data_IF_489551859387
#
_entry.id   IF_489551859387
#
_cell.length_a   1.000
_cell.length_b   1.000
_cell.length_c   1.000
_cell.angle_alpha   90.00
_cell.angle_beta   90.00
_cell.angle_gamma   90.00
#
_symmetry.space_group_name_H-M   'P 1'
#
loop_
_entity.id
_entity.type
_entity.pdbx_description
1 polymer ?
#
# COMPACT_ATOMS: atom_id res chain seq x y z
N UNK A 1 12.04 4.63 -25.21
CA UNK A 1 12.32 3.80 -26.52
C UNK A 1 12.10 2.50 -26.37
N UNK A 2 12.86 1.48 -25.91
CA UNK A 2 12.66 0.31 -25.62
C UNK A 2 10.99 -0.25 -25.08
N UNK A 3 10.58 0.79 -24.22
CA UNK A 3 9.00 0.71 -23.87
C UNK A 3 8.12 0.87 -24.68
N UNK A 4 8.15 1.68 -26.02
CA UNK A 4 7.19 1.66 -26.91
C UNK A 4 7.33 0.44 -27.63
N UNK A 5 8.19 -0.39 -28.27
CA UNK A 5 8.20 -1.30 -28.65
C UNK A 5 7.57 -2.26 -28.07
N UNK A 6 7.81 -3.02 -27.17
CA UNK A 6 6.83 -3.87 -26.12
C UNK A 6 5.54 -3.25 -26.19
N UNK A 7 4.85 -2.44 -26.30
CA UNK A 7 3.37 -1.86 -26.65
C UNK A 7 2.85 -1.91 -27.85
N UNK A 8 3.43 -1.93 -29.00
CA UNK A 8 3.37 -1.69 -30.13
C UNK A 8 2.99 -2.93 -30.69
N UNK A 9 3.96 -4.22 -30.09
CA UNK A 9 3.56 -5.52 -30.02
C UNK A 9 2.90 -6.76 -29.36
N UNK A 10 2.20 -5.60 -27.97
CA UNK A 10 1.25 -6.11 -27.48
C UNK A 10 0.08 -6.09 -28.29
N UNK A 11 0.02 -5.14 -28.68
CA UNK A 11 -1.12 -4.05 -29.27
C UNK A 11 -1.50 -5.51 -30.65
N UNK A 12 -0.52 -5.15 -31.28
CA UNK A 12 -0.55 -6.37 -33.07
C UNK A 12 -1.08 -7.75 -32.33
N UNK A 13 -0.35 -8.21 -31.21
CA UNK A 13 -1.10 -9.82 -30.80
C UNK A 13 -2.48 -9.82 -30.52
N UNK A 14 -2.93 -8.50 -29.76
CA UNK A 14 -4.29 -7.90 -29.31
C UNK A 14 -5.17 -8.27 -30.39
N UNK A 15 -5.18 -7.25 -31.47
CA UNK A 15 -5.81 -6.62 -32.18
C UNK A 15 -5.91 -8.65 -33.13
N UNK A 16 -4.97 -9.37 -33.28
CA UNK A 16 -5.21 -10.12 -34.19
C UNK A 16 -6.22 -11.69 -33.04
N UNK A 17 -6.09 -11.44 -32.14
CA UNK A 17 -6.85 -12.03 -31.40
C UNK A 17 -8.30 -11.89 -30.86
N UNK A 18 -8.62 -10.80 -31.00
CA UNK A 18 -9.80 -10.19 -30.76
C UNK A 18 -10.44 -10.12 -32.31
N UNK A 19 -10.22 -10.74 -33.73
CA UNK A 19 -10.48 -10.46 -35.07
C UNK A 19 -11.63 -11.56 -34.74
N UNK A 20 -11.88 -12.84 -34.74
CA UNK A 20 -11.99 -13.85 -34.59
C UNK A 20 -14.30 -14.16 -33.65
N UNK A 21 -14.88 -13.56 -34.36
CA UNK A 21 -16.04 -13.77 -33.96
C UNK A 21 -16.54 -15.49 -33.84
N UNK A 22 -16.59 -15.87 -32.38
CA UNK A 22 -17.40 -16.98 -31.83
C UNK A 22 -18.77 -17.18 -32.59
N UNK A 23 -19.01 -18.21 -33.68
CA UNK A 23 -20.54 -18.40 -33.81
C UNK A 23 -20.39 -19.38 -33.01
N UNK A 24 -21.53 -19.80 -31.91
CA UNK A 24 -22.24 -20.36 -31.24
C UNK A 24 -23.31 -21.21 -32.22
N UNK A 25 -22.83 -22.38 -32.75
CA UNK A 25 -24.09 -23.25 -33.38
C UNK A 25 -24.82 -24.94 -32.04
N UNK A 26 -25.96 -24.59 -31.59
CA UNK A 26 -26.91 -24.75 -30.72
C UNK A 26 -27.60 -26.69 -31.63
N UNK A 27 -27.12 -27.77 -31.10
CA UNK A 27 -27.11 -28.53 -31.37
C UNK A 27 -28.13 -29.13 -30.51
N UNK A 28 -29.36 -29.45 -30.58
CA UNK A 28 -29.72 -29.99 -29.59
C UNK A 28 -30.30 -31.52 -29.55
N UNK A 29 -29.52 -31.91 -28.76
CA UNK A 29 -29.80 -33.82 -28.40
C UNK A 29 -30.07 -34.15 -27.16
N UNK A 30 -31.14 -34.82 -26.76
CA UNK A 30 -31.73 -35.44 -25.42
C UNK A 30 -30.44 -35.41 -24.56
N UNK A 31 -30.70 -34.55 -23.40
CA UNK A 31 -30.88 -34.65 -21.87
C UNK A 31 -29.11 -34.38 -21.17
N UNK A 32 -28.21 -34.20 -21.79
CA UNK A 32 -27.33 -33.43 -21.14
C UNK A 32 -26.28 -32.28 -22.39
N UNK A 33 -26.99 -30.88 -21.73
CA UNK A 33 -25.85 -29.92 -22.37
C UNK A 33 -24.54 -29.99 -21.49
N UNK A 34 -23.82 -30.72 -22.93
CA UNK A 34 -22.56 -30.76 -23.02
C UNK A 34 -21.88 -29.24 -24.23
N UNK A 35 -21.75 -28.10 -23.69
CA UNK A 35 -21.43 -27.15 -23.87
C UNK A 35 -19.83 -27.51 -24.47
N UNK A 36 -19.52 -27.55 -25.67
CA UNK A 36 -18.30 -27.98 -26.36
C UNK A 36 -18.10 -26.61 -27.04
N UNK A 37 -17.03 -25.95 -26.42
CA UNK A 37 -16.06 -24.80 -27.04
C UNK A 37 -15.58 -25.22 -28.79
N UNK A 38 -16.40 -25.58 -29.69
CA UNK A 38 -15.36 -25.90 -31.28
C UNK A 38 -15.11 -24.34 -31.38
N UNK A 39 -13.88 -24.58 -31.06
CA UNK A 39 -12.94 -23.27 -31.55
C UNK A 39 -12.58 -23.94 -32.94
N UNK A 40 -13.28 -23.64 -33.96
CA UNK A 40 -12.83 -24.01 -35.27
C UNK A 40 -11.63 -23.89 -35.66
N UNK A 41 -10.70 -22.48 -35.13
CA UNK A 41 -9.63 -22.18 -35.68
C UNK A 41 -8.39 -23.00 -34.91
N UNK A 42 -8.57 -23.43 -33.97
CA UNK A 42 -7.90 -24.37 -33.10
C UNK A 42 -8.31 -25.82 -33.48
N UNK A 43 -9.06 -26.35 -33.94
CA UNK A 43 -9.03 -27.70 -34.58
C UNK A 43 -8.63 -27.61 -36.00
N UNK A 44 -8.97 -26.37 -36.55
CA UNK A 44 -7.92 -26.26 -38.08
C UNK A 44 -6.33 -26.26 -37.85
N UNK A 45 -5.77 -25.46 -36.62
CA UNK A 45 -4.24 -25.69 -36.15
C UNK A 45 -4.00 -26.99 -35.81
N UNK A 46 -5.01 -28.00 -35.11
CA UNK A 46 -4.90 -29.58 -34.61
C UNK A 46 -5.10 -29.65 -35.94
N UNK A 47 -5.73 -29.88 -36.49
CA UNK A 47 -5.89 -31.16 -37.97
C UNK A 47 -4.28 -30.26 -39.08
N UNK A 48 -4.39 -29.32 -39.20
CA UNK A 48 -2.85 -28.79 -39.89
C UNK A 48 -2.03 -29.25 -39.47
N UNK A 49 -2.02 -29.27 -38.20
CA UNK A 49 -0.39 -30.20 -37.38
C UNK A 49 -0.44 -31.68 -37.79
N UNK A 50 -1.25 -32.61 -37.20
CA UNK A 50 -1.61 -34.05 -37.59
C UNK A 50 -2.11 -34.40 -38.65
N UNK A 51 -2.23 -33.69 -39.67
CA UNK A 51 -2.35 -34.08 -41.28
C UNK A 51 -1.27 -33.99 -42.15
N UNK A 52 -0.28 -32.54 -41.52
CA UNK A 52 1.46 -32.93 -41.75
C UNK A 52 1.85 -34.22 -41.17
N UNK A 53 2.17 -35.12 -41.85
CA UNK A 53 3.03 -36.19 -42.03
C UNK A 53 3.39 -37.05 -41.08
N UNK A 54 3.23 -38.45 -41.02
CA UNK A 54 4.13 -39.75 -41.22
C UNK A 54 5.52 -39.51 -42.12
N UNK A 55 6.12 -38.52 -41.73
CA UNK A 55 7.62 -38.35 -41.88
C UNK A 55 8.33 -38.36 -40.86
N UNK A 56 9.67 -38.01 -41.04
CA UNK A 56 10.81 -38.54 -39.58
C UNK A 56 10.32 -37.33 -38.67
N UNK A 57 10.04 -37.45 -37.30
CA UNK A 57 10.20 -36.52 -36.37
C UNK A 57 11.34 -35.50 -36.58
N UNK A 58 10.56 -34.21 -36.65
CA UNK A 58 12.00 -33.40 -36.78
C UNK A 58 11.79 -33.11 -35.01
N UNK A 59 13.45 -32.67 -34.86
CA UNK A 59 13.48 -32.04 -33.72
C UNK A 59 12.53 -31.06 -33.46
N UNK A 60 13.11 -30.48 -34.51
CA UNK A 60 11.88 -28.61 -34.85
C UNK A 60 10.52 -28.82 -34.27
N UNK A 61 9.80 -29.97 -34.43
CA UNK A 61 8.37 -30.57 -33.99
C UNK A 61 8.26 -30.10 -32.61
N UNK A 62 9.30 -30.80 -31.93
CA UNK A 62 9.58 -30.73 -30.59
C UNK A 62 9.79 -29.33 -30.37
N UNK A 63 10.85 -28.51 -30.44
CA UNK A 63 11.55 -27.89 -29.73
C UNK A 63 10.80 -26.11 -30.14
N UNK A 64 10.00 -25.80 -31.33
CA UNK A 64 9.40 -25.01 -31.41
C UNK A 64 8.28 -25.02 -30.57
N UNK A 65 7.34 -25.76 -29.90
CA UNK A 65 6.15 -25.89 -29.19
C UNK A 65 7.13 -25.57 -27.81
N UNK A 66 8.03 -26.06 -26.95
CA UNK A 66 8.70 -26.45 -26.30
C UNK A 66 9.15 -24.73 -26.07
N UNK A 67 9.68 -24.01 -26.41
CA UNK A 67 9.92 -22.92 -26.63
C UNK A 67 8.93 -21.70 -27.07
N UNK A 68 7.37 -21.93 -27.34
CA UNK A 68 6.80 -21.11 -27.53
C UNK A 68 5.76 -21.54 -25.51
N UNK A 69 6.41 -22.82 -25.28
CA UNK A 69 5.61 -22.69 -23.93
C UNK A 69 6.51 -22.11 -22.99
N UNK A 70 7.67 -22.39 -22.86
CA UNK A 70 8.54 -21.79 -22.00
C UNK A 70 8.58 -20.22 -22.47
N UNK A 71 8.47 -19.59 -22.87
CA UNK A 71 8.32 -18.17 -23.30
C UNK A 71 6.81 -17.53 -23.13
N UNK A 72 5.68 -18.52 -22.79
CA UNK A 72 4.94 -18.00 -22.25
C UNK A 72 4.70 -18.52 -20.59
N UNK A 73 5.39 -19.08 -20.15
CA UNK A 73 5.58 -19.54 -18.72
C UNK A 73 6.65 -18.16 -18.29
N UNK A 74 7.70 -17.47 -18.62
CA UNK A 74 8.49 -16.54 -18.64
C UNK A 74 7.93 -15.05 -18.68
N UNK A 75 7.13 -14.83 -19.76
CA UNK A 75 6.22 -13.75 -20.02
C UNK A 75 4.88 -13.67 -18.39
N UNK A 76 4.31 -14.74 -18.61
CA UNK A 76 3.28 -14.49 -17.44
C UNK A 76 4.00 -14.16 -15.79
N UNK A 77 5.38 -14.98 -15.60
CA UNK A 77 5.70 -14.87 -14.23
C UNK A 77 6.33 -12.97 -14.82
N UNK A 78 6.82 -12.14 -15.49
CA UNK A 78 7.68 -11.18 -15.26
C UNK A 78 6.49 -10.22 -15.07
N UNK A 79 5.05 -10.51 -15.96
CA UNK A 79 4.20 -10.01 -15.58
C UNK A 79 3.33 -9.70 -14.19
N UNK A 80 3.35 -10.90 -13.58
CA UNK A 80 2.80 -11.40 -11.93
C UNK A 80 3.80 -10.50 -11.45
N UNK A 81 4.84 -10.55 -11.71
CA UNK A 81 5.93 -10.02 -10.89
C UNK A 81 6.25 -8.38 -11.13
N UNK A 82 5.51 -8.19 -11.86
CA UNK A 82 5.50 -6.46 -12.67
C UNK A 82 4.06 -5.78 -11.13
N UNK A 83 3.08 -6.71 -11.70
CA UNK A 83 1.77 -6.41 -10.84
C UNK A 83 1.64 -6.63 -9.33
N UNK A 84 2.84 -7.40 -8.93
CA UNK A 84 3.30 -7.72 -7.49
C UNK A 84 3.73 -6.02 -7.23
N UNK A 85 5.03 -6.02 -7.62
CA UNK A 85 6.10 -4.90 -7.40
C UNK A 85 4.91 -3.68 -7.20
N UNK A 86 4.69 -3.31 -8.45
CA UNK A 86 3.32 -2.42 -7.89
C UNK A 86 2.45 -2.28 -7.14
N UNK A 87 1.62 -3.48 -6.73
CA UNK A 87 0.99 -3.40 -5.83
C UNK A 87 1.90 -3.14 -4.06
N UNK A 88 2.83 -3.55 -3.99
CA UNK A 88 3.67 -3.79 -3.14
C UNK A 88 4.31 -2.27 -2.30
N UNK A 89 4.71 -1.79 -3.67
CA UNK A 89 4.71 -0.24 -3.52
C UNK A 89 3.81 0.63 -3.72
N UNK A 90 2.64 0.86 -3.88
CA UNK A 90 1.22 1.24 -3.53
C UNK A 90 1.15 1.17 -2.23
N UNK A 91 1.19 -0.36 -1.44
CA UNK A 91 0.85 -0.28 -0.10
C UNK A 91 2.11 0.36 0.79
N UNK A 92 3.18 0.59 0.55
CA UNK A 92 4.37 0.99 1.08
C UNK A 92 3.84 2.24 1.34
N UNK A 93 3.40 2.90 -0.08
CA UNK A 93 3.39 4.33 -0.21
C UNK A 93 2.24 4.54 0.84
N UNK A 94 1.03 3.79 0.91
CA UNK A 94 0.34 4.23 1.85
C UNK A 94 0.44 4.07 3.44
N UNK A 95 1.04 2.80 3.51
CA UNK A 95 1.81 2.72 5.14
C UNK A 95 2.37 3.61 5.57
N UNK A 96 3.04 4.59 4.84
CA UNK A 96 4.53 5.33 5.09
C UNK A 96 3.47 6.86 5.01
N UNK A 97 2.16 7.20 4.50
CA UNK A 97 1.49 8.13 4.18
C UNK A 97 1.06 7.87 6.00
N UNK A 98 0.39 6.70 6.22
CA UNK A 98 -0.71 6.68 7.55
C UNK A 98 0.57 7.04 9.05
N UNK A 99 1.62 6.50 8.52
CA UNK A 99 2.74 6.88 9.43
C UNK A 99 3.05 8.14 9.99
N UNK A 100 3.33 8.69 8.79
CA UNK A 100 3.37 10.38 8.67
C UNK A 100 2.18 10.98 9.36
N UNK A 101 1.01 10.74 8.93
CA UNK A 101 -0.30 11.80 9.07
C UNK A 101 -0.32 10.85 10.91
N UNK A 102 -0.10 9.68 11.45
CA UNK A 102 0.17 9.75 12.95
C UNK A 102 0.69 10.45 13.73
N UNK A 103 2.14 10.87 13.31
CA UNK A 103 3.63 11.31 13.60
C UNK A 103 2.71 12.75 13.81
N UNK A 104 1.99 13.44 13.09
CA UNK A 104 1.40 14.86 12.60
C UNK A 104 0.51 14.65 13.65
N UNK A 105 -0.45 13.85 14.20
CA UNK A 105 -1.46 14.12 15.00
C UNK A 105 -0.71 13.72 16.74
N UNK A 106 -0.13 12.91 16.65
CA UNK A 106 0.97 13.19 18.61
C UNK A 106 1.73 14.32 18.60
N UNK A 107 2.35 14.78 17.33
CA UNK A 107 2.92 16.06 17.47
C UNK A 107 2.18 16.91 18.18
N UNK A 108 0.82 17.11 17.70
CA UNK A 108 -0.10 17.74 17.33
C UNK A 108 -0.71 18.00 19.24
N UNK A 109 -1.28 17.06 19.26
CA UNK A 109 -1.67 16.29 20.90
C UNK A 109 -0.74 16.53 21.86
N UNK A 110 0.60 16.61 21.81
CA UNK A 110 2.03 17.10 22.64
C UNK A 110 1.96 18.42 22.30
N UNK A 111 1.85 19.20 21.43
CA UNK A 111 2.12 20.71 21.77
C UNK A 111 0.56 21.58 22.32
N UNK A 112 -0.54 20.96 22.03
CA UNK A 112 -1.77 21.33 22.86
C UNK A 112 -1.62 20.61 24.54
N UNK A 113 -0.93 19.69 24.77
CA UNK A 113 -1.29 19.06 26.42
C UNK A 113 -0.05 20.12 26.45
N UNK A 114 1.37 21.19 25.82
CA UNK A 114 2.24 21.35 26.55
C UNK A 114 1.17 22.64 27.06
N UNK A 115 0.82 23.56 25.86
CA UNK A 115 0.16 24.78 26.23
C UNK A 115 -0.94 24.77 27.17
N UNK A 116 -1.42 23.83 27.36
CA UNK A 116 -2.19 23.09 28.64
C UNK A 116 -1.79 23.23 30.32
N UNK A 117 -0.58 22.40 30.13
CA UNK A 117 0.31 22.44 30.77
C UNK A 117 1.26 24.16 31.34
N UNK A 118 1.39 24.26 30.51
CA UNK A 118 2.12 25.93 30.84
C UNK A 118 0.85 27.40 31.15
N UNK A 119 0.03 26.78 30.83
CA UNK A 119 -1.64 27.94 31.20
C UNK A 119 -1.82 27.55 32.82
N UNK A 120 -1.78 26.43 33.22
CA UNK A 120 -2.29 25.73 34.16
C UNK A 120 -1.22 25.92 34.99
N UNK A 121 -0.28 25.96 34.51
CA UNK A 121 1.20 26.24 35.75
C UNK A 121 1.12 27.57 36.67
N UNK A 122 0.89 28.74 35.35
CA UNK A 122 0.46 30.21 36.13
C UNK A 122 -0.73 30.24 37.00
N UNK A 123 -1.83 29.59 36.35
CA UNK A 123 -3.34 29.51 36.64
C UNK A 123 -3.39 28.90 38.50
N UNK A 124 -2.53 27.78 38.69
CA UNK A 124 -2.20 27.34 40.16
C UNK A 124 -1.51 28.31 40.70
N UNK A 125 -0.73 28.98 40.58
CA UNK A 125 0.36 30.11 41.16
C UNK A 125 -0.22 31.01 41.58
N UNK A 126 -1.18 31.59 40.61
CA UNK A 126 -2.20 32.86 40.95
C UNK A 126 -2.93 32.47 41.96
N UNK A 127 -3.81 31.49 41.86
CA UNK A 127 -4.06 30.88 43.18
C UNK A 127 -3.75 30.66 44.47
N UNK A 128 -2.29 30.02 44.11
CA UNK A 128 -1.21 29.94 45.52
C UNK A 128 -0.98 31.30 46.32
N UNK A 129 -0.79 32.22 45.16
CA UNK A 129 -0.46 33.60 45.78
C UNK A 129 -1.84 34.37 46.32
N UNK A 130 -3.34 33.96 45.82
CA UNK A 130 -4.01 34.68 46.65
C UNK A 130 -4.58 33.65 47.93
N UNK A 131 -4.24 32.65 47.75
CA UNK A 131 -4.69 31.95 48.91
C UNK A 131 -3.92 32.33 50.03
N UNK A 132 -2.52 32.68 49.75
CA UNK A 132 -1.83 33.13 50.74
C UNK A 132 -2.06 34.38 50.93
N UNK A 133 -2.08 35.21 50.21
CA UNK A 133 -2.83 36.61 50.37
C UNK A 133 -3.63 36.77 51.89
N UNK A 134 -4.35 35.97 51.77
CA UNK A 134 -5.69 36.30 52.65
C UNK A 134 -5.29 36.16 54.00
N UNK A 135 -6.32 37.07 54.77
CA UNK A 135 -6.06 37.74 56.30
C UNK A 135 -5.53 36.09 57.21
N UNK A 136 -6.52 35.03 56.85
CA UNK A 136 -5.75 33.55 57.47
C UNK A 136 -6.28 32.79 56.42
N UNK A 137 -5.02 32.16 56.19
CA UNK A 137 -4.57 31.73 55.12
C UNK A 137 -5.05 30.21 55.10
N UNK A 138 -5.73 29.36 54.47
CA UNK A 138 -5.95 28.01 54.68
C UNK A 138 -4.93 26.79 54.09
N UNK A 139 -3.65 26.46 55.05
CA UNK A 139 -2.40 25.88 55.18
C UNK A 139 -2.71 24.82 54.10
N UNK A 140 -3.44 24.27 53.73
CA UNK A 140 -3.57 23.09 53.04
C UNK A 140 -4.09 23.29 51.55
N UNK A 141 -5.10 24.06 51.23
CA UNK A 141 -5.26 25.07 50.16
C UNK A 141 -3.69 25.42 49.60
N UNK A 142 -3.16 26.38 50.35
CA UNK A 142 -2.24 26.63 50.38
C UNK A 142 -0.65 25.96 49.70
N UNK A 143 -0.98 24.89 50.62
CA UNK A 143 0.56 23.79 50.09
C UNK A 143 -0.29 23.32 48.89
N UNK A 144 -1.82 22.62 48.65
CA UNK A 144 -2.15 22.03 47.32
C UNK A 144 -2.04 22.61 46.09
N UNK A 145 -2.28 23.79 45.62
CA UNK A 145 -2.00 24.78 44.81
C UNK A 145 -0.74 25.02 44.55
N UNK A 146 0.34 25.12 45.30
CA UNK A 146 1.76 25.04 45.09
C UNK A 146 2.07 23.89 44.38
N UNK A 147 1.64 23.00 45.11
CA UNK A 147 1.92 21.23 44.58
C UNK A 147 1.34 20.81 43.32
N UNK A 148 0.39 21.28 42.61
CA UNK A 148 -0.24 21.94 41.49
C UNK A 148 0.70 22.61 40.62
N UNK A 149 0.92 24.04 41.01
CA UNK A 149 2.22 24.47 40.04
C UNK A 149 3.46 23.71 40.13
N UNK A 150 3.82 23.34 40.78
CA UNK A 150 5.10 22.26 40.57
C UNK A 150 4.51 20.87 39.82
N UNK A 151 3.75 20.30 39.89
CA UNK A 151 3.40 18.87 39.17
C UNK A 151 3.17 19.66 37.97
N UNK A 152 2.48 20.54 37.42
CA UNK A 152 2.56 21.53 35.96
C UNK A 152 3.33 21.48 35.52
N UNK A 153 4.63 22.08 36.04
CA UNK A 153 6.15 22.27 35.41
C UNK A 153 6.45 20.89 35.57
N UNK A 154 6.30 20.14 36.27
CA UNK A 154 6.98 18.87 36.48
C UNK A 154 6.27 17.96 34.12
N UNK A 155 5.08 18.05 34.79
CA UNK A 155 4.08 17.88 33.46
C UNK A 155 4.57 18.29 32.05
N UNK A 156 4.81 19.85 31.88
CA UNK A 156 5.36 21.04 31.06
C UNK A 156 6.67 20.41 30.22
N UNK A 157 7.76 19.87 31.31
CA UNK A 157 9.41 19.14 30.91
C UNK A 157 8.98 17.74 30.74
N UNK A 158 7.85 17.00 31.05
CA UNK A 158 7.90 15.74 30.52
C UNK A 158 7.59 15.94 29.04
N UNK A 159 6.46 16.55 28.45
CA UNK A 159 6.02 16.78 27.71
C UNK A 159 6.51 17.09 26.42
N UNK A 160 7.33 18.50 26.77
CA UNK A 160 8.79 19.24 26.02
C UNK A 160 9.95 17.91 25.57
N UNK A 161 9.75 16.99 26.26
CA UNK A 161 11.01 15.97 26.06
C UNK A 161 10.23 14.80 25.43
N UNK A 162 9.17 14.88 25.25
CA UNK A 162 8.12 13.79 24.77
C UNK A 162 7.89 14.56 23.15
N UNK A 163 7.84 15.91 22.96
CA UNK A 163 7.65 16.67 22.13
C UNK A 163 9.48 16.50 21.03
N UNK A 164 10.13 16.82 21.31
CA UNK A 164 11.64 16.40 21.16
C UNK A 164 12.07 15.20 20.71
N UNK A 165 11.69 14.26 21.13
CA UNK A 165 11.73 12.64 20.80
C UNK A 165 11.02 12.35 19.38
N UNK A 166 9.31 12.68 19.35
CA UNK A 166 8.88 12.73 18.45
C UNK A 166 8.70 13.55 16.98
N UNK A 167 9.88 14.82 17.18
CA UNK A 167 10.25 15.61 16.31
C UNK A 167 11.47 14.68 15.43
N UNK A 168 12.44 14.47 16.54
CA UNK A 168 13.60 13.54 16.34
C UNK A 168 12.98 12.37 15.02
N UNK A 169 12.09 11.66 15.49
CA UNK A 169 11.68 10.42 14.93
C UNK A 169 10.72 10.80 14.04
N UNK A 170 10.31 11.71 13.46
CA UNK A 170 9.57 12.42 12.59
C UNK A 170 10.53 12.79 11.10
N UNK A 171 11.54 13.93 11.85
CA UNK A 171 12.88 14.18 10.81
C UNK A 171 13.37 13.18 10.09
N UNK A 172 13.92 12.08 11.04
CA UNK A 172 14.62 11.07 10.68
C UNK A 172 13.77 9.83 9.72
N UNK A 173 12.87 9.69 9.87
CA UNK A 173 11.98 8.86 8.97
C UNK A 173 11.26 9.87 7.32
N UNK A 174 10.90 11.40 7.59
CA UNK A 174 11.06 11.51 6.53
C UNK A 174 12.20 12.10 5.61
N UNK A 175 13.74 11.48 6.15
CA UNK A 175 14.69 11.95 5.02
C UNK A 175 14.84 10.35 4.85
N UNK A 176 14.73 9.24 5.56
CA UNK A 176 14.71 7.84 4.53
C UNK A 176 13.70 7.57 3.73
N UNK A 177 12.94 8.30 3.80
CA UNK A 177 11.50 8.52 2.50
C UNK A 177 11.64 9.02 0.74
N UNK A 178 12.35 9.94 1.17
CA UNK A 178 13.41 11.02 0.38
C UNK A 178 11.64 11.43 -0.41
N UNK A 179 10.90 12.55 0.19
CA UNK A 179 9.68 13.07 0.19
C UNK A 179 10.20 14.51 -0.16
#
# INVERSE_FOLDING_TARGET
>A
MKRHIYIILLTIISVNIYGQTDTVNKQKTNSIEKVEVVNKSFDELVKFQTEKKKEEKSIWDTLIPLLIGAGLTLLTQILMDYRKNQKDKKSEILLTKAELEKHKYLLKDNYRELAMHKAHKFYWYAHYEFESAKEKPDEKEVEKFYNYHMNSSSKARETENKKSDNFANTVSKSQNYNI
#
